data_IF_641154171210
#
_entry.id   IF_641154171210
#
_cell.length_a   1.000
_cell.length_b   1.000
_cell.length_c   1.000
_cell.angle_alpha   90.00
_cell.angle_beta   90.00
_cell.angle_gamma   90.00
#
_symmetry.space_group_name_H-M   'P 1'
#
loop_
_entity.id
_entity.type
_entity.pdbx_description
1 polymer ?
#
# COMPACT_ATOMS: atom_id res chain seq x y z
N UNK A 1 -6.21 39.69 -12.28
CA UNK A 1 -7.83 39.40 -11.52
C UNK A 1 -8.54 39.32 -12.09
N UNK A 2 -8.71 37.46 -12.21
CA UNK A 2 -9.72 36.85 -12.00
C UNK A 2 -10.11 35.53 -11.18
N UNK A 3 -10.64 35.85 -10.57
CA UNK A 3 -11.10 34.82 -8.65
C UNK A 3 -11.87 33.95 -9.73
N UNK A 4 -11.66 32.61 -9.23
CA UNK A 4 -12.43 31.52 -10.24
C UNK A 4 -13.22 30.79 -8.58
N UNK A 5 -14.41 31.20 -9.33
CA UNK A 5 -15.48 30.24 -7.80
C UNK A 5 -15.59 29.10 -8.44
N UNK A 6 -14.94 27.87 -7.11
CA UNK A 6 -15.50 26.50 -6.86
C UNK A 6 -16.63 25.84 -6.71
N UNK A 7 -17.70 25.82 -7.22
CA UNK A 7 -19.21 25.45 -6.96
C UNK A 7 -19.09 24.02 -6.43
N UNK A 8 -18.93 23.98 -5.06
CA UNK A 8 -19.07 22.61 -4.25
C UNK A 8 -20.73 22.18 -4.78
N UNK A 9 -20.95 21.12 -5.07
CA UNK A 9 -21.99 20.27 -5.47
C UNK A 9 -22.30 19.61 -4.10
N UNK A 10 -23.09 19.66 -2.72
CA UNK A 10 -23.00 18.58 -2.20
C UNK A 10 -24.38 17.65 -2.36
N UNK A 11 -23.99 16.50 -2.44
CA UNK A 11 -25.08 15.81 -2.86
C UNK A 11 -25.77 14.84 -1.59
N UNK A 12 -26.51 15.18 -1.03
CA UNK A 12 -27.52 14.62 -0.09
C UNK A 12 -28.08 13.45 -0.33
N UNK A 13 -27.15 12.24 0.77
CA UNK A 13 -28.09 10.92 0.43
C UNK A 13 -29.37 10.64 1.75
N UNK A 14 -30.73 10.62 1.45
CA UNK A 14 -31.94 10.75 2.32
C UNK A 14 -31.66 9.11 2.43
N UNK A 15 -31.33 8.66 3.62
CA UNK A 15 -31.77 7.42 4.07
C UNK A 15 -32.97 7.60 4.87
N UNK A 16 -33.80 6.12 4.22
CA UNK A 16 -35.25 5.98 4.36
C UNK A 16 -35.27 4.87 5.31
N UNK A 17 -35.49 4.88 6.72
CA UNK A 17 -36.05 3.78 7.42
C UNK A 17 -37.11 3.73 7.36
N UNK A 18 -36.99 2.01 6.96
CA UNK A 18 -38.74 1.45 7.03
C UNK A 18 -38.74 0.78 8.41
N UNK A 19 -39.86 1.49 9.44
CA UNK A 19 -39.91 0.72 10.61
C UNK A 19 -40.61 -0.31 10.28
N UNK A 20 -40.58 -1.65 10.38
CA UNK A 20 -41.99 -2.44 10.34
C UNK A 20 -42.15 -2.90 11.85
N UNK A 21 -43.36 -3.13 12.54
CA UNK A 21 -43.84 -3.38 13.81
C UNK A 21 -44.15 -4.56 13.68
N UNK A 22 -43.86 -5.81 14.34
CA UNK A 22 -44.66 -6.82 14.29
C UNK A 22 -45.30 -6.81 15.83
N UNK A 23 -46.50 -6.53 15.78
CA UNK A 23 -47.31 -7.37 16.77
C UNK A 23 -47.45 -8.26 17.27
N UNK A 24 -47.51 -8.33 18.84
CA UNK A 24 -47.78 -10.15 19.03
C UNK A 24 -48.67 -10.10 20.01
N UNK A 25 -49.95 -11.27 19.05
CA UNK A 25 -50.90 -11.61 19.47
C UNK A 25 -50.93 -12.68 19.88
N UNK A 26 -51.36 -13.14 21.27
CA UNK A 26 -51.91 -14.40 22.22
C UNK A 26 -53.11 -14.44 22.04
N UNK A 27 -53.51 -15.53 21.63
CA UNK A 27 -54.90 -16.17 21.79
C UNK A 27 -54.92 -17.32 22.40
N UNK A 28 -55.20 -17.65 23.18
CA UNK A 28 -55.64 -18.93 24.02
C UNK A 28 -56.83 -19.26 24.18
N UNK A 29 -57.50 -20.65 23.53
CA UNK A 29 -58.65 -21.07 23.35
C UNK A 29 -58.70 -22.58 23.56
N UNK A 30 -58.48 -23.53 24.34
CA UNK A 30 -59.15 -24.81 25.09
C UNK A 30 -60.20 -25.14 24.31
N UNK A 31 -60.30 -26.83 23.53
CA UNK A 31 -61.56 -27.28 23.46
C UNK A 31 -61.12 -28.81 22.57
N UNK A 32 -61.92 -28.91 23.50
CA UNK A 32 -61.79 -31.18 23.39
C UNK A 32 -62.50 -31.34 22.45
N UNK A 33 -62.23 -32.66 21.89
CA UNK A 33 -63.13 -33.22 20.86
C UNK A 33 -62.33 -34.86 19.79
N UNK A 34 -62.29 -35.60 20.41
CA UNK A 34 -62.23 -36.71 19.93
C UNK A 34 -62.89 -36.72 18.35
N UNK A 35 -62.06 -37.22 17.37
CA UNK A 35 -62.23 -38.65 16.53
C UNK A 35 -61.55 -39.28 15.36
N UNK A 36 -61.26 -40.11 15.65
CA UNK A 36 -60.20 -40.84 14.49
C UNK A 36 -61.06 -40.90 13.02
N UNK A 37 -60.10 -40.76 11.82
CA UNK A 37 -60.07 -41.72 10.62
C UNK A 37 -58.65 -41.40 10.05
N UNK A 38 -58.23 -42.52 9.51
CA UNK A 38 -56.84 -43.68 8.88
C UNK A 38 -57.51 -42.80 7.48
N UNK A 39 -56.63 -42.41 6.74
CA UNK A 39 -55.56 -42.85 5.55
C UNK A 39 -55.08 -41.62 4.54
N UNK A 40 -53.56 -41.65 4.42
CA UNK A 40 -53.57 -42.69 3.14
C UNK A 40 -52.90 -41.07 1.85
N UNK A 41 -51.72 -40.54 2.16
CA UNK A 41 -51.11 -39.13 1.60
C UNK A 41 -50.31 -38.48 2.02
N UNK A 42 -49.17 -39.40 2.44
CA UNK A 42 -48.05 -38.91 2.89
C UNK A 42 -46.64 -39.04 2.06
N UNK A 43 -46.91 -39.15 0.63
CA UNK A 43 -45.80 -39.24 0.29
C UNK A 43 -45.11 -37.83 -0.76
N UNK A 44 -46.35 -37.17 -0.85
CA UNK A 44 -45.75 -35.75 -2.09
C UNK A 44 -45.63 -34.88 -1.27
N UNK A 45 -45.33 -34.52 0.00
CA UNK A 45 -45.67 -32.90 0.70
C UNK A 45 -43.54 -32.97 0.95
N UNK A 46 -43.58 -33.95 1.44
CA UNK A 46 -41.67 -34.14 1.67
C UNK A 46 -40.82 -33.76 0.94
N UNK A 47 -41.71 -34.04 -0.37
CA UNK A 47 -40.36 -33.90 -1.28
C UNK A 47 -40.51 -33.14 -2.29
N UNK A 48 -41.53 -31.73 -2.07
CA UNK A 48 -40.95 -30.05 -2.62
C UNK A 48 -41.03 -29.73 -1.26
N UNK A 49 -40.77 -29.78 -0.06
CA UNK A 49 -39.94 -29.21 1.23
C UNK A 49 -38.82 -29.17 0.77
N UNK A 50 -38.07 -30.40 0.47
CA UNK A 50 -37.19 -30.98 0.51
C UNK A 50 -35.81 -30.06 -0.66
N UNK A 51 -36.72 -30.53 -1.31
CA UNK A 51 -36.41 -29.71 -2.84
C UNK A 51 -36.05 -28.05 -2.91
N UNK A 52 -37.44 -27.45 -2.03
CA UNK A 52 -36.99 -26.22 -1.76
C UNK A 52 -36.23 -25.61 -1.17
N UNK A 53 -35.61 -26.20 0.28
CA UNK A 53 -34.71 -26.00 0.98
C UNK A 53 -33.37 -26.56 0.22
N UNK A 54 -33.30 -27.17 -0.58
CA UNK A 54 -32.27 -27.12 -1.17
C UNK A 54 -31.81 -26.43 -2.34
N UNK A 55 -33.15 -24.90 -2.90
CA UNK A 55 -32.42 -24.09 -3.94
C UNK A 55 -32.39 -23.31 -3.27
N UNK A 56 -33.29 -22.92 -2.20
CA UNK A 56 -32.56 -21.90 -1.04
C UNK A 56 -30.79 -21.70 -1.15
N UNK A 57 -30.67 -23.22 -0.07
CA UNK A 57 -29.02 -23.14 0.12
C UNK A 57 -27.72 -22.88 -1.26
N UNK A 58 -28.88 -23.42 -2.94
CA UNK A 58 -27.87 -23.12 -3.36
C UNK A 58 -27.88 -21.65 -4.06
N UNK A 59 -29.25 -20.82 -3.72
CA UNK A 59 -29.12 -19.19 -4.32
C UNK A 59 -28.20 -18.99 -2.93
N UNK A 60 -28.45 -19.04 -2.09
CA UNK A 60 -27.49 -18.30 -0.34
C UNK A 60 -26.39 -18.46 -1.32
N UNK A 61 -25.13 -19.72 -1.36
CA UNK A 61 -24.03 -20.48 -2.25
C UNK A 61 -23.66 -19.06 -2.98
N UNK A 62 -24.95 -19.07 -4.27
CA UNK A 62 -23.90 -18.10 -5.09
C UNK A 62 -24.30 -16.80 -5.24
N UNK A 63 -25.05 -16.69 -4.07
CA UNK A 63 -25.25 -14.85 -3.79
C UNK A 63 -24.03 -14.49 -2.88
N UNK A 64 -23.23 -15.19 -2.02
CA UNK A 64 -22.34 -15.22 -1.18
C UNK A 64 -20.90 -15.53 -1.82
N UNK A 65 -20.91 -16.20 -2.92
CA UNK A 65 -19.66 -15.94 -4.22
C UNK A 65 -19.97 -14.74 -5.01
N UNK A 66 -21.14 -14.31 -5.44
CA UNK A 66 -20.79 -13.09 -6.02
C UNK A 66 -20.62 -11.81 -5.50
N UNK A 67 -21.23 -11.32 -3.70
CA UNK A 67 -20.47 -10.52 -2.76
C UNK A 67 -19.08 -10.79 -2.73
N UNK A 68 -18.56 -11.64 -2.11
CA UNK A 68 -17.18 -12.27 -2.51
C UNK A 68 -16.35 -11.23 -3.43
N UNK A 69 -16.78 -11.76 -4.80
CA UNK A 69 -16.18 -11.46 -5.72
C UNK A 69 -16.54 -10.15 -6.18
N UNK A 70 -17.69 -9.22 -6.05
CA UNK A 70 -17.50 -8.32 -5.99
C UNK A 70 -16.74 -7.55 -5.02
N UNK A 71 -16.74 -7.76 -3.94
CA UNK A 71 -15.63 -7.46 -2.65
C UNK A 71 -14.30 -7.40 -3.73
N UNK A 72 -13.60 -8.22 -3.60
CA UNK A 72 -12.52 -8.60 -4.19
C UNK A 72 -12.24 -7.70 -5.23
N UNK A 73 -12.93 -7.32 -6.17
CA UNK A 73 -13.27 -6.70 -7.33
C UNK A 73 -13.15 -5.02 -6.88
N UNK A 74 -13.85 -4.87 -6.09
CA UNK A 74 -13.91 -3.18 -5.79
C UNK A 74 -12.06 -2.96 -4.81
N UNK A 75 -11.91 -3.95 -4.10
CA UNK A 75 -10.55 -4.11 -3.00
C UNK A 75 -9.01 -3.70 -4.51
N UNK A 76 -9.74 -4.33 -5.42
CA UNK A 76 -8.39 -4.44 -6.38
C UNK A 76 -8.77 -3.10 -7.05
N UNK A 77 -9.89 -2.44 -7.74
CA UNK A 77 -9.77 -1.22 -7.92
C UNK A 77 -8.87 -0.17 -7.25
N UNK A 78 -9.30 -0.61 -5.68
CA UNK A 78 -9.14 0.63 -4.90
C UNK A 78 -7.52 0.31 -4.51
N UNK A 79 -6.72 -0.78 -4.79
CA UNK A 79 -5.40 -0.91 -4.32
C UNK A 79 -4.77 -0.43 -6.46
N UNK A 80 -5.29 -0.52 -6.85
CA UNK A 80 -4.86 -0.04 -8.50
C UNK A 80 -4.70 1.61 -8.50
N UNK A 81 -5.82 2.45 -7.58
CA UNK A 81 -6.07 3.65 -7.55
C UNK A 81 -4.97 4.07 -6.34
N UNK A 82 -4.62 3.82 -5.53
CA UNK A 82 -3.51 4.09 -4.56
C UNK A 82 -2.17 3.73 -5.02
N UNK A 83 -1.98 2.90 -5.65
CA UNK A 83 -0.79 2.51 -6.47
C UNK A 83 -0.70 3.58 -7.77
N UNK A 84 -1.69 4.09 -8.24
CA UNK A 84 -1.74 5.03 -9.25
C UNK A 84 -0.99 6.37 -8.83
N UNK A 85 -1.99 6.47 -7.05
CA UNK A 85 -1.50 8.23 -6.80
C UNK A 85 -0.11 7.96 -6.13
N UNK A 86 0.54 6.69 -5.73
CA UNK A 86 1.73 7.14 -5.17
C UNK A 86 3.01 6.85 -6.11
N UNK A 87 2.88 6.14 -7.05
CA UNK A 87 3.69 6.69 -8.25
C UNK A 87 3.45 7.93 -8.83
N UNK A 88 2.55 8.96 -8.62
CA UNK A 88 1.98 9.89 -9.47
C UNK A 88 3.14 10.88 -8.24
N UNK A 89 3.16 10.93 -6.92
CA UNK A 89 3.68 11.21 -6.09
C UNK A 89 5.10 11.44 -6.02
N UNK A 90 5.61 9.86 -5.95
CA UNK A 90 7.23 9.34 -6.07
C UNK A 90 7.79 10.09 -7.70
N UNK A 91 6.93 10.10 -8.72
CA UNK A 91 7.09 10.43 -10.14
C UNK A 91 7.89 11.90 -9.46
N UNK A 92 6.60 13.10 -9.06
CA UNK A 92 6.88 14.37 -8.91
C UNK A 92 7.82 14.87 -7.99
N UNK A 93 8.19 14.17 -6.76
CA UNK A 93 8.97 13.93 -5.58
C UNK A 93 10.63 13.65 -6.59
N UNK A 94 10.84 13.02 -7.42
CA UNK A 94 11.70 12.84 -8.11
C UNK A 94 11.82 13.65 -9.14
N UNK A 95 11.25 14.33 -9.76
CA UNK A 95 11.08 15.69 -10.36
C UNK A 95 11.67 16.60 -10.09
N UNK A 96 10.95 17.15 -8.61
CA UNK A 96 10.95 18.44 -7.99
C UNK A 96 12.41 18.23 -7.08
N UNK A 97 13.28 17.20 -7.19
CA UNK A 97 14.63 16.54 -6.07
C UNK A 97 14.17 16.98 -4.82
N UNK A 98 13.00 16.79 -4.29
CA UNK A 98 12.35 16.75 -3.07
C UNK A 98 11.98 15.15 -2.96
N UNK A 99 12.55 14.10 -2.46
CA UNK A 99 12.32 12.74 -2.08
C UNK A 99 12.91 12.30 -1.22
N UNK A 100 12.56 11.68 -0.35
CA UNK A 100 13.23 10.09 0.32
C UNK A 100 13.43 8.61 -0.43
N UNK A 101 13.67 7.88 -0.51
CA UNK A 101 13.73 6.57 -0.79
C UNK A 101 14.02 5.91 1.07
N UNK A 102 12.89 5.22 1.58
CA UNK A 102 12.55 5.21 2.34
C UNK A 102 12.85 3.36 2.68
N UNK A 103 14.00 2.63 2.69
CA UNK A 103 14.95 1.88 2.26
C UNK A 103 14.21 0.13 3.31
N UNK A 104 13.26 -0.74 2.94
CA UNK A 104 13.41 -1.57 3.56
C UNK A 104 14.47 -2.66 3.21
N UNK A 105 14.79 -2.87 2.20
CA UNK A 105 15.92 -3.97 1.63
C UNK A 105 17.18 -3.56 1.23
N UNK A 106 18.34 -4.31 1.51
CA UNK A 106 19.43 -4.32 1.05
C UNK A 106 20.12 -5.77 0.62
N UNK A 107 20.56 -5.57 -0.57
CA UNK A 107 21.25 -6.51 -1.04
C UNK A 107 23.14 -6.28 -1.11
N UNK A 108 23.75 -6.54 -0.57
CA UNK A 108 25.27 -6.86 -0.89
C UNK A 108 25.81 -8.11 -1.76
N UNK A 109 26.37 -7.61 -2.53
CA UNK A 109 27.30 -8.75 -3.61
C UNK A 109 27.55 -9.90 -3.18
N UNK A 110 27.30 -10.95 -3.11
CA UNK A 110 27.64 -12.25 -2.57
C UNK A 110 27.01 -12.60 -1.51
N UNK A 111 26.03 -11.56 -0.54
CA UNK A 111 25.83 -12.68 0.86
C UNK A 111 23.85 -11.93 0.24
N UNK A 112 23.06 -12.94 1.43
CA UNK A 112 22.06 -12.86 1.05
C UNK A 112 20.76 -11.54 1.48
N UNK A 113 19.97 -11.34 1.07
CA UNK A 113 19.26 -10.11 0.91
C UNK A 113 19.15 -9.80 2.83
N UNK A 114 19.11 -8.47 3.22
CA UNK A 114 19.38 -7.84 4.86
C UNK A 114 17.76 -7.07 4.62
N UNK A 115 16.88 -7.39 5.08
CA UNK A 115 15.72 -6.29 5.67
C UNK A 115 15.88 -5.53 6.34
N UNK A 116 15.62 -4.42 6.34
CA UNK A 116 15.91 -3.14 7.35
C UNK A 116 14.42 -2.13 7.86
N UNK A 117 14.96 -1.57 8.79
CA UNK A 117 13.74 -0.63 8.85
C UNK A 117 13.61 0.66 8.39
N UNK A 118 12.82 1.07 7.71
CA UNK A 118 12.82 2.37 6.75
C UNK A 118 12.95 3.76 7.39
N UNK A 119 12.59 3.51 8.83
CA UNK A 119 12.90 5.04 9.36
C UNK A 119 14.34 5.38 9.65
N UNK A 120 15.25 4.09 9.45
CA UNK A 120 16.81 4.45 9.53
C UNK A 120 17.59 4.34 8.52
N UNK A 121 16.72 4.02 7.68
CA UNK A 121 17.93 3.22 6.18
C UNK A 121 17.07 4.22 5.04
N UNK A 122 17.53 5.09 4.41
CA UNK A 122 16.85 6.00 3.61
C UNK A 122 18.37 6.80 2.59
N UNK A 123 17.88 6.86 1.81
CA UNK A 123 18.31 8.20 0.49
C UNK A 123 17.57 9.23 0.81
N UNK A 124 17.44 10.53 1.00
CA UNK A 124 17.12 11.28 0.82
C UNK A 124 17.71 12.55 -0.17
N UNK A 125 16.89 13.37 -0.94
CA UNK A 125 17.55 14.14 -1.55
C UNK A 125 16.79 15.69 -1.03
N UNK A 126 16.97 17.09 -1.25
CA UNK A 126 16.51 18.12 -1.25
C UNK A 126 16.93 19.01 -2.08
N UNK A 127 16.67 19.53 -2.99
CA UNK A 127 17.14 19.99 -4.06
C UNK A 127 19.07 20.23 -4.25
N UNK A 128 19.65 20.68 -3.92
CA UNK A 128 21.02 20.00 -4.46
C UNK A 128 21.94 19.50 -3.06
N UNK A 129 21.14 19.13 -1.99
CA UNK A 129 21.60 18.28 -1.18
C UNK A 129 20.73 16.95 -0.99
N UNK A 130 22.10 16.30 -0.26
CA UNK A 130 21.33 14.39 -0.50
C UNK A 130 22.04 14.04 0.98
N UNK A 131 21.24 13.12 1.47
CA UNK A 131 21.80 12.34 3.06
C UNK A 131 21.64 10.65 2.57
N UNK A 132 22.42 10.42 2.59
CA UNK A 132 22.57 8.60 2.66
C UNK A 132 22.95 7.85 3.82
N UNK A 133 21.78 7.56 4.42
CA UNK A 133 22.00 6.49 5.87
C UNK A 133 21.86 5.07 5.58
N UNK A 134 22.68 4.35 6.32
CA UNK A 134 22.18 3.10 6.45
C UNK A 134 22.34 2.41 7.95
N UNK A 135 21.90 2.24 8.66
CA UNK A 135 22.09 1.62 10.27
C UNK A 135 21.72 0.48 9.90
N UNK A 136 22.95 -0.48 9.85
CA UNK A 136 22.94 -1.35 10.81
C UNK A 136 22.48 -1.83 11.98
N UNK A 137 21.42 -2.63 12.41
CA UNK A 137 21.28 -3.09 13.71
C UNK A 137 21.91 -3.73 14.35
N UNK A 138 23.22 -3.45 14.60
CA UNK A 138 24.30 -3.73 15.67
C UNK A 138 24.35 -3.07 16.27
N UNK A 139 24.63 -3.65 18.13
CA UNK A 139 24.68 -3.21 19.30
C UNK A 139 25.90 -2.27 20.12
N UNK A 140 26.14 -1.40 18.54
CA UNK A 140 27.18 -0.81 19.18
C UNK A 140 26.85 0.07 18.28
N UNK A 141 26.53 1.60 19.03
CA UNK A 141 26.20 2.65 18.42
C UNK A 141 27.58 3.55 17.72
N UNK A 142 27.57 3.53 16.52
CA UNK A 142 28.53 3.91 15.68
C UNK A 142 28.86 5.54 15.98
N UNK A 143 29.52 6.50 15.54
CA UNK A 143 29.86 7.92 15.14
C UNK A 143 28.55 8.71 14.62
N UNK A 144 27.62 8.05 14.05
CA UNK A 144 25.96 8.58 13.70
C UNK A 144 24.65 7.78 14.97
N UNK A 145 24.99 7.42 15.54
CA UNK A 145 23.95 7.19 16.87
C UNK A 145 23.28 6.16 16.84
N UNK A 146 23.21 5.54 15.58
CA UNK A 146 22.13 4.46 15.15
C UNK A 146 22.72 3.07 14.91
N UNK A 147 24.22 2.90 14.66
CA UNK A 147 25.06 1.72 14.63
C UNK A 147 25.25 1.63 12.88
N UNK A 148 25.46 2.64 12.31
CA UNK A 148 25.58 2.47 10.69
C UNK A 148 26.86 3.91 9.92
N UNK A 149 26.06 4.10 8.90
CA UNK A 149 26.78 5.34 8.15
C UNK A 149 25.43 6.35 8.07
N UNK A 150 25.63 7.30 8.42
CA UNK A 150 25.24 8.62 7.99
C UNK A 150 26.00 9.53 6.67
N UNK A 151 26.05 10.08 5.19
CA UNK A 151 26.54 10.70 4.35
C UNK A 151 25.60 11.59 4.52
N UNK A 152 25.95 12.93 4.69
CA UNK A 152 25.49 13.90 4.11
C UNK A 152 26.55 15.08 2.79
N UNK A 153 25.86 15.18 1.69
CA UNK A 153 27.07 15.83 1.01
C UNK A 153 25.67 16.90 -0.39
N UNK A 154 26.65 17.34 -0.90
CA UNK A 154 25.86 18.05 -2.17
C UNK A 154 25.91 16.98 -3.18
N UNK A 155 24.81 17.12 -4.13
CA UNK A 155 24.39 16.43 -5.42
C UNK A 155 25.41 17.13 -6.55
N UNK A 156 25.89 16.13 -7.30
CA UNK A 156 26.51 16.76 -8.45
C UNK A 156 25.96 16.11 -9.64
N UNK A 157 26.30 16.32 -11.17
CA UNK A 157 26.12 15.99 -12.28
C UNK A 157 24.69 14.90 -12.28
N UNK A 158 23.80 15.33 -11.91
CA UNK A 158 21.84 14.99 -11.50
C UNK A 158 21.88 14.73 -13.64
N UNK A 159 21.61 13.49 -13.37
CA UNK A 159 20.62 13.32 -14.74
C UNK A 159 19.66 12.17 -14.70
N UNK A 160 18.02 12.73 -15.15
CA UNK A 160 16.94 11.61 -15.46
C UNK A 160 16.99 11.61 -16.94
N UNK A 161 15.90 10.42 -17.19
CA UNK A 161 15.89 9.96 -18.77
C UNK A 161 14.87 8.89 -18.36
N UNK A 162 13.76 8.72 -19.56
CA UNK A 162 12.70 8.26 -19.27
C UNK A 162 13.11 7.27 -20.68
N UNK A 163 12.98 5.79 -20.28
CA UNK A 163 13.25 4.35 -20.51
C UNK A 163 12.26 4.29 -21.92
N UNK A 164 12.03 3.62 -22.94
CA UNK A 164 10.97 3.61 -24.32
C UNK A 164 9.62 2.64 -23.19
N UNK A 165 10.31 1.94 -22.22
CA UNK A 165 9.12 0.93 -21.15
C UNK A 165 8.78 2.17 -20.10
N UNK A 166 8.65 3.07 -20.18
CA UNK A 166 8.27 4.23 -18.90
C UNK A 166 8.88 4.69 -18.17
N UNK A 167 9.72 3.57 -17.67
CA UNK A 167 10.57 3.87 -16.33
C UNK A 167 11.80 4.95 -16.48
N UNK A 168 11.92 5.42 -15.23
CA UNK A 168 12.69 6.81 -14.74
C UNK A 168 13.97 6.27 -14.89
N UNK A 169 15.22 6.35 -15.25
CA UNK A 169 16.40 6.23 -14.61
C UNK A 169 16.78 7.78 -14.28
N UNK A 170 17.19 8.10 -12.86
CA UNK A 170 17.81 8.73 -12.65
C UNK A 170 19.35 8.70 -11.85
N UNK A 171 20.35 9.42 -12.49
CA UNK A 171 21.93 9.34 -11.77
C UNK A 171 22.11 10.32 -11.51
N UNK A 172 23.08 10.56 -9.91
CA UNK A 172 23.46 11.45 -9.63
C UNK A 172 24.97 11.14 -8.48
N UNK A 173 25.79 12.28 -8.42
CA UNK A 173 26.93 12.02 -7.17
C UNK A 173 26.39 12.76 -6.25
N UNK A 174 27.03 12.18 -4.99
CA UNK A 174 26.96 12.85 -3.15
C UNK A 174 28.14 13.06 -3.09
N UNK A 175 29.01 14.15 -2.75
CA UNK A 175 29.68 14.54 -2.51
C UNK A 175 29.74 15.05 -1.27
N UNK A 176 30.08 14.12 -0.07
CA UNK A 176 30.46 14.75 1.39
C UNK A 176 31.62 14.34 1.95
N UNK A 177 31.98 15.28 3.25
CA UNK A 177 33.37 14.88 3.81
C UNK A 177 34.11 13.39 3.54
N UNK A 178 34.78 13.36 3.06
CA UNK A 178 36.12 12.32 2.72
C UNK A 178 34.91 10.87 2.10
N UNK A 179 34.09 11.08 1.90
CA UNK A 179 32.97 9.68 1.20
C UNK A 179 32.48 11.06 -0.08
N UNK A 180 32.31 9.89 -1.25
CA UNK A 180 31.67 10.38 -2.72
C UNK A 180 30.72 8.38 -2.87
N UNK A 181 29.86 9.36 -3.57
CA UNK A 181 29.06 8.33 -4.00
C UNK A 181 28.05 8.35 -5.17
N UNK A 182 28.05 7.40 -6.06
CA UNK A 182 26.95 7.94 -7.36
C UNK A 182 25.82 6.77 -6.93
N UNK A 183 24.79 7.55 -7.30
CA UNK A 183 23.93 7.20 -6.48
C UNK A 183 22.78 6.89 -8.36
N UNK A 184 22.43 5.33 -8.35
CA UNK A 184 21.26 5.28 -9.76
C UNK A 184 20.05 4.87 -9.51
N UNK A 185 19.09 5.31 -9.24
CA UNK A 185 17.44 5.34 -9.34
C UNK A 185 16.71 4.88 -10.15
N UNK A 186 16.37 3.67 -10.28
CA UNK A 186 15.15 2.76 -10.88
C UNK A 186 14.15 3.27 -10.67
N UNK A 187 12.92 3.97 -11.27
CA UNK A 187 11.67 4.24 -10.92
C UNK A 187 10.67 3.81 -12.14
N UNK A 188 9.67 2.05 -11.52
CA UNK A 188 9.06 1.68 -12.74
C UNK A 188 7.91 2.39 -12.75
N UNK A 189 7.33 2.20 -13.91
CA UNK A 189 6.14 2.80 -14.15
C UNK A 189 4.68 2.30 -13.88
N UNK A 190 4.46 2.82 -12.84
CA UNK A 190 3.36 2.30 -12.15
C UNK A 190 3.37 1.98 -11.15
N UNK A 191 4.44 2.49 -10.58
CA UNK A 191 5.02 1.68 -9.23
C UNK A 191 5.69 2.67 -8.57
N UNK A 192 5.74 3.02 -7.05
CA UNK A 192 6.37 3.40 -6.11
C UNK A 192 8.04 2.94 -5.33
N UNK A 193 7.60 1.54 -5.89
CA UNK A 193 8.56 0.81 -5.14
C UNK A 193 10.18 1.22 -6.16
N UNK A 194 11.07 1.62 -5.59
CA UNK A 194 12.47 1.61 -6.04
C UNK A 194 13.73 0.95 -6.09
N UNK A 195 14.16 0.80 -7.00
CA UNK A 195 15.67 -0.10 -6.57
C UNK A 195 16.67 1.03 -6.88
N UNK A 196 17.64 1.37 -5.71
CA UNK A 196 18.85 2.35 -6.33
C UNK A 196 20.13 1.66 -6.38
N UNK A 197 20.69 1.55 -7.04
CA UNK A 197 22.29 1.39 -6.89
C UNK A 197 23.10 2.07 -6.12
N UNK A 198 23.84 1.96 -5.07
CA UNK A 198 24.72 2.81 -4.65
C UNK A 198 25.97 2.21 -4.42
N UNK A 199 27.07 3.26 -5.21
CA UNK A 199 28.39 2.82 -5.94
C UNK A 199 29.79 3.97 -4.79
N UNK A 200 29.76 3.30 -4.44
CA UNK A 200 31.30 3.97 -3.54
C UNK A 200 31.97 4.42 -4.22
N UNK A 201 32.77 5.27 -4.26
CA UNK A 201 33.67 6.22 -5.30
C UNK A 201 34.91 5.82 -4.72
N UNK A 202 35.28 5.69 -3.58
CA UNK A 202 36.39 4.99 -2.81
C UNK A 202 36.20 3.81 -2.28
N UNK A 203 36.72 2.61 -2.57
CA UNK A 203 36.57 1.42 -1.53
C UNK A 203 35.64 0.90 -1.19
N UNK A 204 34.57 0.51 -2.31
CA UNK A 204 33.80 0.12 -1.94
C UNK A 204 32.55 -1.42 -2.81
N UNK A 205 32.05 -1.93 -2.79
CA UNK A 205 31.01 -3.33 -3.60
C UNK A 205 29.86 -2.28 -4.28
N UNK A 206 29.39 -1.96 -5.22
CA UNK A 206 27.98 -1.66 -5.23
C UNK A 206 27.06 -2.34 -4.59
N UNK A 207 26.40 -1.92 -3.80
CA UNK A 207 25.18 -1.97 -2.83
C UNK A 207 23.86 -1.62 -3.52
N UNK A 208 23.00 -2.76 -3.61
CA UNK A 208 21.63 -2.46 -4.12
C UNK A 208 20.60 -2.21 -3.22
N UNK A 209 19.91 -0.97 -3.47
CA UNK A 209 18.78 -0.54 -1.82
C UNK A 209 17.40 -0.59 -2.62
N UNK A 210 16.52 -1.05 -1.94
CA UNK A 210 15.25 -1.00 -2.67
C UNK A 210 14.43 -0.99 -1.62
N UNK A 211 13.13 -0.02 -1.82
CA UNK A 211 12.40 0.34 -1.01
C UNK A 211 11.42 1.41 -1.74
N UNK A 212 10.30 2.55 -0.45
CA UNK A 212 9.52 3.19 -0.97
C UNK A 212 9.95 4.25 -1.83
N UNK A 213 9.51 4.92 -2.72
CA UNK A 213 9.83 6.45 -2.68
C UNK A 213 9.01 6.90 -2.57
N UNK A 214 9.20 8.72 -1.27
CA UNK A 214 7.84 9.10 -1.27
C UNK A 214 8.20 10.37 -0.94
N UNK A 215 7.41 11.51 -1.48
CA UNK A 215 7.74 13.36 -0.79
C UNK A 215 8.48 13.29 0.45
N UNK A 216 9.21 14.41 0.36
CA UNK A 216 10.25 14.36 2.12
C UNK A 216 9.07 14.86 2.52
N UNK A 217 7.79 15.52 2.39
CA UNK A 217 6.62 16.15 3.49
C UNK A 217 5.95 14.72 4.38
N UNK A 218 6.14 13.36 3.06
CA UNK A 218 5.42 12.36 3.89
C UNK A 218 6.35 11.20 4.74
N UNK A 219 7.37 11.68 4.43
CA UNK A 219 8.42 10.71 5.22
C UNK A 219 8.46 11.28 7.03
N UNK A 220 8.48 10.02 7.28
CA UNK A 220 8.90 10.08 9.02
C UNK A 220 10.25 9.38 9.42
N UNK A 221 11.69 9.64 8.59
CA UNK A 221 12.68 8.67 8.51
C UNK A 221 13.57 9.66 9.89
N UNK A 222 14.29 9.12 10.29
CA UNK A 222 15.36 9.77 11.69
C UNK A 222 16.34 10.10 10.97
N UNK A 223 17.08 11.00 10.98
CA UNK A 223 18.50 10.98 10.56
C UNK A 223 19.62 10.96 11.77
N UNK A 224 20.01 10.54 11.64
CA UNK A 224 21.33 10.77 12.79
C UNK A 224 22.68 11.08 12.23
N UNK A 225 23.30 11.69 13.42
CA UNK A 225 24.49 12.03 13.20
C UNK A 225 25.48 12.03 11.76
N UNK A 226 25.42 13.29 11.01
CA UNK A 226 26.38 12.83 9.80
C UNK A 226 27.88 12.71 9.97
N UNK A 227 28.68 12.31 9.54
CA UNK A 227 30.16 11.94 9.36
C UNK A 227 30.97 13.22 9.09
#
# INVERSE_FOLDING_TARGET
MKRLILLIASVGMAFSTVLTASGLERDTLTGSGVERDILTGSGVEQDTLTAEVANDKTQQKVERKRSRQEKREQMRKEEELLKAEAYAKALAALNNREFVLEIDKINFPGYPSIFCSPSTNFISMNGEEAVIQIAMDNHNPRQNGIGGLTLQGRVTELTSSKTEDGNILCSYYVQGVGISAKIDITLVEGDSYVSAKLNPTYRGKTTILSGQLVPIEESSVYKGQPL
#
